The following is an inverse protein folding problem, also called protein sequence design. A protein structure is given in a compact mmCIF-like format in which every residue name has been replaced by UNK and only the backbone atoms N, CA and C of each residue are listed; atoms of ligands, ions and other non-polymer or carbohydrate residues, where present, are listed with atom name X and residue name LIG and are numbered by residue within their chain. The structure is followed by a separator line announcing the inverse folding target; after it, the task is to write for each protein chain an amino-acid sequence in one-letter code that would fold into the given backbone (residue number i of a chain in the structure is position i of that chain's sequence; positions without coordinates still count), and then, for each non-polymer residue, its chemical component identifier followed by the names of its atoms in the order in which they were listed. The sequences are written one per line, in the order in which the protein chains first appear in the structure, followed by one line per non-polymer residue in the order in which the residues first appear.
data_IF_401969712599
#
_entry.id   IF_401969712599
#
_cell.length_a   1.000
_cell.length_b   1.000
_cell.length_c   1.000
_cell.angle_alpha   90.00
_cell.angle_beta   90.00
_cell.angle_gamma   90.00
#
_symmetry.space_group_name_H-M   'P 1'
#
loop_
_entity.id
_entity.type
_entity.pdbx_description
1 polymer ?
#
# COMPACT_ATOMS: atom_id res chain seq x y z
N UNK A 1 21.43 -29.27 -38.13
CA UNK A 1 21.43 -27.56 -38.46
C UNK A 1 20.66 -27.15 -37.13
N UNK A 2 21.33 -26.23 -36.65
CA UNK A 2 21.09 -25.69 -35.42
C UNK A 2 20.28 -24.80 -35.36
N UNK A 3 18.74 -24.15 -35.05
CA UNK A 3 18.00 -23.51 -34.81
C UNK A 3 18.76 -22.39 -33.66
N UNK A 4 18.83 -21.42 -33.85
CA UNK A 4 19.43 -20.09 -33.40
C UNK A 4 18.19 -19.27 -32.51
N UNK A 5 18.08 -20.16 -31.28
CA UNK A 5 16.90 -19.52 -30.52
C UNK A 5 17.55 -17.88 -30.10
N UNK A 6 17.13 -17.18 -30.64
CA UNK A 6 17.45 -15.65 -30.00
C UNK A 6 16.97 -15.52 -28.47
N UNK A 7 17.87 -15.60 -27.21
CA UNK A 7 17.39 -15.23 -25.91
C UNK A 7 17.85 -13.95 -25.48
N UNK A 8 17.32 -12.57 -26.76
CA UNK A 8 17.54 -11.19 -26.06
C UNK A 8 16.77 -10.52 -25.54
N UNK A 9 16.33 -11.60 -24.94
CA UNK A 9 14.90 -11.07 -23.69
C UNK A 9 14.61 -11.75 -22.49
N UNK A 10 15.74 -12.18 -22.10
CA UNK A 10 16.14 -12.65 -20.40
C UNK A 10 16.86 -12.02 -19.65
N UNK A 11 17.63 -10.71 -20.28
CA UNK A 11 18.59 -9.90 -19.41
C UNK A 11 17.83 -8.66 -18.97
N UNK A 12 16.85 -8.49 -18.62
CA UNK A 12 16.02 -7.38 -17.99
C UNK A 12 15.81 -7.75 -16.45
N UNK A 13 16.28 -8.76 -15.93
CA UNK A 13 16.07 -8.83 -14.48
C UNK A 13 17.13 -8.50 -13.35
N UNK A 14 17.00 -6.82 -13.32
CA UNK A 14 17.30 -5.78 -12.29
C UNK A 14 18.66 -6.66 -10.88
N UNK A 15 19.76 -6.30 -12.04
CA UNK A 15 20.88 -6.22 -11.61
C UNK A 15 21.42 -5.32 -10.06
N UNK A 16 20.16 -4.50 -9.97
CA UNK A 16 20.38 -3.25 -9.05
C UNK A 16 20.01 -3.37 -7.44
N UNK A 17 19.41 -4.43 -7.58
CA UNK A 17 19.04 -4.98 -5.69
C UNK A 17 20.33 -5.60 -4.88
N UNK A 18 21.57 -5.19 -5.78
CA UNK A 18 22.65 -6.21 -4.90
C UNK A 18 23.04 -5.26 -3.54
N UNK A 19 22.75 -3.75 -4.01
CA UNK A 19 24.28 -3.50 -3.19
C UNK A 19 24.29 -2.76 -1.96
N UNK A 20 22.76 -3.35 -0.77
CA UNK A 20 22.88 -3.48 0.51
C UNK A 20 22.58 -4.73 0.98
N UNK A 21 22.42 -5.75 0.33
CA UNK A 21 22.55 -7.09 0.06
C UNK A 21 23.19 -8.13 -0.59
N UNK A 22 24.85 -7.62 -0.17
CA UNK A 22 25.52 -8.29 -0.79
C UNK A 22 25.69 -9.20 -0.62
N UNK A 23 25.10 -9.91 0.44
CA UNK A 23 25.24 -11.52 0.88
C UNK A 23 23.64 -12.19 0.68
N UNK A 24 22.71 -11.52 0.04
CA UNK A 24 20.98 -12.19 0.30
C UNK A 24 20.86 -12.40 -1.31
N UNK A 25 20.39 -13.47 -1.47
CA UNK A 25 19.56 -13.47 -2.78
C UNK A 25 17.93 -12.73 -3.34
N UNK A 26 17.94 -12.40 -4.07
CA UNK A 26 16.49 -11.23 -4.37
C UNK A 26 15.79 -12.22 -3.24
N UNK A 27 15.54 -13.63 -3.52
CA UNK A 27 14.15 -14.05 -2.82
C UNK A 27 14.33 -13.92 -1.46
N UNK A 28 15.54 -13.97 -0.59
CA UNK A 28 15.53 -14.17 0.59
C UNK A 28 15.21 -12.10 1.05
N UNK A 29 15.53 -11.06 -0.01
CA UNK A 29 15.48 -9.79 0.54
C UNK A 29 13.81 -9.66 0.53
N UNK A 30 13.03 -10.34 -0.59
CA UNK A 30 11.33 -10.18 -0.93
C UNK A 30 10.71 -10.98 0.37
N UNK A 31 11.15 -12.08 0.63
CA UNK A 31 10.54 -12.62 1.60
C UNK A 31 10.90 -11.85 2.53
N UNK A 32 11.61 -11.18 3.46
CA UNK A 32 12.16 -10.40 4.15
C UNK A 32 11.24 -9.29 4.40
N UNK A 33 11.17 -8.37 2.86
CA UNK A 33 10.22 -7.35 2.80
C UNK A 33 8.71 -7.71 3.13
N UNK A 34 8.04 -8.73 2.69
CA UNK A 34 6.86 -9.64 2.93
C UNK A 34 6.72 -9.85 4.33
N UNK A 35 7.46 -10.22 5.44
CA UNK A 35 7.73 -10.16 6.35
C UNK A 35 7.32 -9.03 7.63
N UNK A 36 8.72 -7.42 6.99
CA UNK A 36 8.32 -6.46 7.83
C UNK A 36 6.95 -5.86 7.43
N UNK A 37 6.03 -6.23 6.26
CA UNK A 37 4.60 -6.06 5.82
C UNK A 37 3.90 -5.97 6.77
N UNK A 38 3.94 -7.15 7.77
CA UNK A 38 3.16 -7.70 8.47
C UNK A 38 3.35 -7.79 9.71
N UNK A 39 4.66 -7.29 10.24
CA UNK A 39 5.03 -7.14 11.38
C UNK A 39 4.70 -5.90 12.17
N UNK A 40 4.06 -5.58 13.40
CA UNK A 40 3.93 -4.43 13.78
C UNK A 40 4.77 -3.65 14.64
N UNK A 41 5.89 -4.33 14.81
CA UNK A 41 7.25 -4.15 15.56
C UNK A 41 8.10 -3.17 15.02
N UNK A 42 8.28 -3.62 13.54
CA UNK A 42 9.13 -2.80 12.69
C UNK A 42 8.50 -1.68 11.66
N UNK A 43 9.57 -0.83 11.21
CA UNK A 43 8.80 -0.05 9.97
C UNK A 43 10.22 -0.10 9.16
N UNK A 44 9.46 -0.16 8.15
CA UNK A 44 10.77 -0.77 6.63
C UNK A 44 10.41 0.50 6.19
N UNK A 45 11.77 0.25 5.62
CA UNK A 45 12.24 1.81 4.28
C UNK A 45 13.31 0.96 3.44
N UNK A 46 12.87 1.85 2.15
CA UNK A 46 14.17 1.83 1.10
C UNK A 46 14.80 3.07 0.96
N UNK A 47 15.68 2.85 0.63
CA UNK A 47 16.82 3.77 0.31
C UNK A 47 18.01 3.84 -1.14
N UNK A 48 18.47 5.05 -1.23
CA UNK A 48 19.10 4.63 -2.54
C UNK A 48 20.55 4.96 -2.17
N UNK A 49 21.48 3.91 -2.68
CA UNK A 49 22.90 4.55 -2.32
C UNK A 49 23.94 4.63 -3.28
N UNK A 50 24.86 5.06 -3.60
CA UNK A 50 25.72 4.75 -4.62
C UNK A 50 27.32 3.94 -4.06
N UNK A 51 27.25 3.71 -4.78
CA UNK A 51 28.27 2.51 -4.00
C UNK A 51 30.13 3.19 -3.96
N UNK A 52 30.54 2.93 -3.00
CA UNK A 52 31.11 3.31 -2.23
C UNK A 52 31.50 4.95 -2.15
N UNK A 53 29.91 5.12 -1.70
CA UNK A 53 29.97 6.65 -1.25
C UNK A 53 28.76 6.27 -0.28
N UNK A 54 28.21 5.31 -0.01
CA UNK A 54 27.18 4.74 1.33
C UNK A 54 26.76 5.49 2.04
N UNK A 55 25.57 6.22 2.92
CA UNK A 55 25.01 7.10 3.90
C UNK A 55 23.66 6.18 4.21
N UNK A 56 24.20 5.87 5.64
CA UNK A 56 23.19 5.33 6.29
C UNK A 56 22.24 6.80 6.96
N UNK A 57 21.19 5.92 7.45
CA UNK A 57 20.22 4.58 6.72
C UNK A 57 19.59 5.20 5.42
N UNK A 58 19.64 6.55 5.01
CA UNK A 58 18.62 6.84 4.26
C UNK A 58 19.37 6.99 2.94
N UNK A 59 20.58 6.90 2.35
CA UNK A 59 20.99 6.88 1.48
C UNK A 59 21.65 8.29 1.01
N UNK A 60 21.59 8.08 -0.32
CA UNK A 60 22.36 9.76 -0.65
C UNK A 60 21.53 11.07 -1.22
N UNK A 61 20.30 10.25 -1.06
CA UNK A 61 18.85 11.50 -1.33
C UNK A 61 18.56 11.61 0.01
N UNK A 62 18.74 10.83 1.24
CA UNK A 62 18.61 11.07 2.82
C UNK A 62 17.08 11.55 3.06
N UNK A 63 16.19 10.32 2.22
CA UNK A 63 15.11 10.33 2.34
C UNK A 63 14.73 8.69 1.85
N UNK A 64 13.86 7.99 2.69
CA UNK A 64 13.32 7.05 2.79
C UNK A 64 12.32 6.47 1.61
N UNK A 65 11.85 5.56 0.69
CA UNK A 65 10.72 5.41 -0.06
C UNK A 65 9.77 4.31 1.20
N UNK A 66 8.54 4.24 1.19
CA UNK A 66 7.82 3.43 1.18
C UNK A 66 7.48 1.88 0.69
N UNK A 67 6.90 2.39 -0.50
CA UNK A 67 7.38 1.42 -2.02
C UNK A 67 8.73 1.39 -2.53
N UNK A 68 8.50 0.00 -3.03
CA UNK A 68 9.82 -0.44 -3.45
C UNK A 68 9.84 -0.07 -5.24
N UNK A 69 8.46 0.22 -5.84
CA UNK A 69 8.66 1.22 -7.14
C UNK A 69 9.03 2.24 -7.27
N UNK A 70 7.99 2.89 -5.99
CA UNK A 70 8.53 4.52 -5.82
C UNK A 70 10.22 4.66 -5.98
N UNK A 71 11.15 3.75 -4.93
CA UNK A 71 12.73 3.74 -5.16
C UNK A 71 13.16 3.22 -6.45
N UNK A 72 12.22 2.26 -7.24
CA UNK A 72 12.99 2.03 -8.68
C UNK A 72 12.84 3.17 -9.24
N UNK A 73 11.68 3.84 -9.83
CA UNK A 73 11.72 5.34 -10.08
C UNK A 73 12.54 5.91 -10.08
N UNK A 74 12.28 6.25 -9.03
CA UNK A 74 13.71 7.30 -8.55
C UNK A 74 15.04 7.41 -9.05
N UNK A 75 15.01 5.64 -8.58
CA UNK A 75 16.71 5.26 -9.31
C UNK A 75 16.68 4.89 -10.88
N UNK A 76 16.12 4.85 -11.68
CA UNK A 76 16.18 4.91 -13.19
C UNK A 76 16.32 5.99 -13.17
N UNK A 77 15.40 6.99 -12.82
CA UNK A 77 15.63 8.75 -12.71
C UNK A 77 17.83 9.10 -12.65
N UNK A 78 17.72 8.60 -11.67
CA UNK A 78 19.20 8.99 -11.06
C UNK A 78 20.46 7.95 -12.06
N UNK A 79 20.10 7.31 -12.55
CA UNK A 79 21.02 6.50 -13.30
C UNK A 79 21.05 6.91 -14.76
N UNK A 80 19.95 7.45 -15.46
CA UNK A 80 19.73 8.58 -16.44
C UNK A 80 20.66 9.89 -16.23
N UNK A 81 20.63 10.53 -14.83
CA UNK A 81 21.32 12.05 -14.94
C UNK A 81 22.55 11.68 -14.71
N UNK A 82 23.31 10.54 -14.11
CA UNK A 82 24.44 10.28 -13.53
C UNK A 82 24.88 8.94 -14.04
N UNK A 83 25.44 8.78 -15.28
CA UNK A 83 24.82 7.27 -15.75
C UNK A 83 26.43 6.48 -15.52
N UNK A 84 27.34 7.20 -14.97
CA UNK A 84 28.78 6.63 -14.30
C UNK A 84 28.85 6.62 -12.79
N UNK A 85 27.75 6.71 -12.24
CA UNK A 85 27.40 6.63 -10.81
C UNK A 85 26.88 4.97 -10.47
N UNK A 86 27.30 4.01 -10.06
CA UNK A 86 26.56 3.00 -9.71
C UNK A 86 25.78 3.56 -8.64
N UNK A 87 24.10 3.31 -8.58
CA UNK A 87 23.57 3.58 -7.97
C UNK A 87 22.69 2.24 -7.72
N UNK A 88 22.57 1.49 -6.69
CA UNK A 88 21.18 0.81 -5.99
C UNK A 88 20.38 1.15 -5.10
N UNK A 89 19.59 0.14 -4.78
CA UNK A 89 18.83 -0.36 -3.85
C UNK A 89 18.81 -0.66 -2.88
N UNK A 90 18.70 -0.23 -1.03
CA UNK A 90 18.50 -0.35 -0.39
C UNK A 90 17.18 -0.48 1.16
N UNK A 91 17.21 -1.68 1.61
CA UNK A 91 16.20 -2.07 2.67
C UNK A 91 16.77 -2.40 3.73
N UNK A 92 15.87 -1.84 4.75
CA UNK A 92 15.75 -1.84 6.63
C UNK A 92 14.50 -1.29 6.80
N UNK A 93 14.93 -1.62 8.40
CA UNK A 93 13.60 -2.06 8.83
C UNK A 93 14.23 -0.77 10.29
N UNK A 94 13.63 -0.17 11.04
CA UNK A 94 13.40 0.08 12.50
C UNK A 94 12.37 0.04 13.21
N UNK A 95 13.00 -0.03 14.51
CA UNK A 95 11.84 -0.95 15.96
C UNK A 95 10.61 0.55 16.06
N UNK A 96 9.68 0.01 15.66
CA UNK A 96 8.64 1.11 15.90
C UNK A 96 8.83 2.00 17.67
N UNK A 97 9.45 1.81 18.11
CA UNK A 97 9.65 1.96 19.36
C UNK A 97 10.77 2.85 19.37
N UNK A 98 11.70 3.17 17.95
CA UNK A 98 12.36 4.25 17.90
C UNK A 98 11.91 5.15 17.25
N UNK A 99 10.51 5.26 16.78
CA UNK A 99 9.98 6.30 15.83
C UNK A 99 8.87 7.34 16.83
N UNK A 100 9.07 8.48 16.51
CA UNK A 100 7.84 9.67 17.50
C UNK A 100 6.98 9.84 15.92
N UNK A 101 5.60 8.98 16.33
CA UNK A 101 5.02 9.02 15.28
C UNK A 101 4.06 10.59 15.27
N UNK A 102 4.32 10.88 16.95
CA UNK A 102 3.17 12.22 16.91
C UNK A 102 4.17 13.38 17.39
N UNK A 103 5.78 13.32 16.26
CA UNK A 103 6.05 14.37 16.51
C UNK A 103 5.71 15.77 15.07
N UNK A 104 4.97 16.41 15.32
CA UNK A 104 4.46 17.57 14.21
C UNK A 104 5.51 18.28 13.84
N UNK A 105 6.83 18.22 14.57
CA UNK A 105 8.00 18.98 13.73
C UNK A 105 9.25 17.89 12.99
N UNK A 106 8.64 17.10 12.61
CA UNK A 106 9.89 16.51 11.92
C UNK A 106 9.68 16.97 10.31
N UNK A 107 10.63 16.80 9.18
CA UNK A 107 10.54 17.28 7.67
C UNK A 107 9.48 16.33 7.08
N UNK A 108 8.84 17.09 6.13
CA UNK A 108 7.63 16.99 5.45
C UNK A 108 7.49 15.40 4.82
N UNK A 109 9.16 15.02 4.40
CA UNK A 109 9.14 13.93 3.93
C UNK A 109 9.08 12.82 5.05
N UNK A 110 9.45 12.82 6.12
CA UNK A 110 9.71 12.23 7.56
C UNK A 110 8.35 11.77 8.00
N UNK A 111 6.97 13.22 7.99
CA UNK A 111 5.99 12.76 8.30
C UNK A 111 5.31 12.11 7.36
N UNK A 112 5.23 11.85 5.76
CA UNK A 112 4.87 11.61 4.50
C UNK A 112 5.26 10.00 5.28
N UNK A 113 6.46 9.25 5.50
CA UNK A 113 6.96 7.94 5.30
C UNK A 113 6.48 7.84 6.96
N UNK A 114 6.55 8.16 7.95
CA UNK A 114 5.24 7.98 9.36
C UNK A 114 4.28 7.42 9.24
N UNK A 115 3.26 8.98 8.44
CA UNK A 115 2.05 8.43 7.97
C UNK A 115 1.77 7.25 7.15
N UNK A 116 2.24 6.86 6.15
CA UNK A 116 2.17 5.37 5.58
C UNK A 116 2.07 4.37 6.74
N UNK A 117 3.09 4.19 7.38
CA UNK A 117 4.09 3.26 8.54
C UNK A 117 2.49 3.31 9.55
N UNK A 118 2.18 4.72 9.74
CA UNK A 118 1.02 4.46 11.05
C UNK A 118 -0.36 4.08 10.23
N UNK A 119 -0.61 4.09 9.13
CA UNK A 119 -2.09 3.57 8.35
C UNK A 119 -1.71 2.10 8.08
N UNK A 120 -0.54 1.60 7.95
CA UNK A 120 -0.37 0.04 7.59
C UNK A 120 -0.80 -0.86 8.87
N UNK A 121 0.28 -0.02 10.00
CA UNK A 121 0.42 -0.35 11.41
C UNK A 121 -1.45 -0.20 12.21
N UNK A 122 -1.91 0.49 11.98
CA UNK A 122 -3.56 0.98 12.21
C UNK A 122 -4.34 -0.67 11.31
N UNK A 123 -3.90 -0.59 10.18
CA UNK A 123 -4.76 -1.91 9.38
C UNK A 123 -3.95 -3.31 9.84
N UNK A 124 -3.21 -3.61 10.28
CA UNK A 124 -2.82 -4.76 10.94
C UNK A 124 -3.75 -5.10 12.58
N UNK A 125 -3.36 -3.61 13.18
CA UNK A 125 -4.44 -3.80 14.14
C UNK A 125 -5.94 -4.35 14.01
N UNK A 126 -6.45 -3.57 13.39
CA UNK A 126 -7.71 -3.69 12.96
C UNK A 126 -7.89 -4.89 12.72
N UNK A 127 -7.27 -5.80 11.25
CA UNK A 127 -7.37 -7.43 10.96
C UNK A 127 -6.86 -7.96 12.07
N UNK A 128 -6.39 -7.95 13.05
CA UNK A 128 -6.62 -8.87 14.46
C UNK A 128 -7.93 -8.64 15.32
N UNK A 129 -8.16 -7.76 15.03
CA UNK A 129 -9.31 -7.50 16.32
C UNK A 129 -10.64 -8.57 16.14
N UNK A 130 -11.29 -8.84 16.90
CA UNK A 130 -12.49 -10.08 17.00
C UNK A 130 -13.40 -8.85 16.84
N UNK A 131 -14.61 -10.01 16.24
CA UNK A 131 -16.13 -9.56 16.15
C UNK A 131 -16.38 -8.06 16.88
N UNK A 132 -16.34 -8.99 18.18
CA UNK A 132 -17.08 -7.56 18.99
C UNK A 132 -16.28 -6.28 19.43
N UNK A 133 -15.18 -6.68 19.34
CA UNK A 133 -14.07 -5.31 19.31
C UNK A 133 -14.28 -4.38 17.49
N UNK A 134 -14.72 -5.03 16.84
CA UNK A 134 -15.15 -4.26 15.13
C UNK A 134 -16.76 -3.64 15.76
N UNK A 135 -17.48 -4.29 16.38
CA UNK A 135 -18.39 -4.02 16.60
C UNK A 135 -19.17 -2.27 17.36
N UNK A 136 -18.00 -2.57 18.76
CA UNK A 136 -17.55 -1.90 19.46
C UNK A 136 -17.02 -0.63 18.82
N UNK A 137 -16.07 -0.56 17.99
CA UNK A 137 -15.76 0.47 16.47
C UNK A 137 -16.38 0.96 16.03
N UNK A 138 -16.90 0.28 15.20
CA UNK A 138 -18.46 0.30 13.86
C UNK A 138 -19.41 0.07 14.28
N UNK A 139 -20.36 0.82 15.13
CA UNK A 139 -21.30 0.14 15.45
C UNK A 139 -22.37 -0.56 15.02
N UNK A 140 -22.77 -0.16 13.56
CA UNK A 140 -23.21 -1.24 12.26
C UNK A 140 -22.42 -1.79 11.67
N UNK A 141 -21.53 -2.34 12.44
CA UNK A 141 -20.36 -3.28 11.69
C UNK A 141 -21.26 -4.56 11.32
N UNK A 142 -22.15 -5.59 12.08
CA UNK A 142 -22.67 -6.65 11.56
C UNK A 142 -23.61 -6.27 10.37
N UNK A 143 -24.45 -5.13 10.39
CA UNK A 143 -25.12 -4.84 9.60
C UNK A 143 -24.52 -4.40 7.79
N UNK A 144 -23.62 -4.20 7.86
CA UNK A 144 -22.65 -3.82 6.85
C UNK A 144 -22.13 -5.10 6.36
N UNK A 145 -21.53 -6.42 7.67
CA UNK A 145 -20.90 -7.31 6.89
C UNK A 145 -22.46 -8.32 6.21
N UNK A 146 -23.42 -8.10 6.31
CA UNK A 146 -24.51 -9.06 5.97
C UNK A 146 -25.02 -8.11 4.59
N UNK A 147 -24.53 -7.03 4.35
CA UNK A 147 -25.07 -5.76 3.27
C UNK A 147 -23.98 -6.62 2.24
N UNK A 148 -22.49 -6.46 2.72
CA UNK A 148 -21.63 -6.92 1.39
C UNK A 148 -21.81 -8.30 0.91
N UNK A 149 -21.95 -9.16 1.74
CA UNK A 149 -22.54 -10.65 1.65
C UNK A 149 -23.75 -10.49 0.34
N UNK A 150 -24.83 -9.93 0.45
CA UNK A 150 -26.26 -9.75 -0.14
C UNK A 150 -25.59 -9.54 -1.52
N UNK A 151 -24.66 -8.12 -1.63
CA UNK A 151 -23.97 -7.71 -3.06
C UNK A 151 -22.59 -8.60 -3.25
N UNK A 152 -22.55 -9.41 -2.86
CA UNK A 152 -21.24 -10.49 -3.77
C UNK A 152 -21.88 -11.05 -4.96
N UNK A 153 -22.11 -10.48 -5.99
CA UNK A 153 -22.99 -11.24 -6.82
C UNK A 153 -21.91 -11.05 -7.95
N UNK A 154 -21.92 -11.86 -8.93
CA UNK A 154 -21.08 -11.30 -10.52
C UNK A 154 -21.15 -10.33 -11.04
N UNK A 155 -22.14 -9.41 -11.31
CA UNK A 155 -23.15 -8.65 -11.70
C UNK A 155 -22.30 -7.09 -11.22
N UNK A 156 -21.75 -7.18 -9.80
CA UNK A 156 -21.71 -6.09 -8.96
C UNK A 156 -20.37 -6.09 -8.30
N UNK A 157 -20.07 -5.03 -8.13
CA UNK A 157 -18.74 -4.67 -7.35
C UNK A 157 -19.48 -3.76 -5.71
N UNK A 158 -18.93 -4.01 -4.67
CA UNK A 158 -19.23 -3.34 -3.27
C UNK A 158 -17.91 -3.07 -3.24
N UNK A 159 -18.20 -1.20 -2.72
CA UNK A 159 -17.14 -1.00 -1.91
C UNK A 159 -17.41 -0.24 -1.37
N UNK A 160 -16.34 0.45 0.03
CA UNK A 160 -16.01 1.08 0.75
C UNK A 160 -15.51 2.90 0.86
N UNK A 161 -15.88 3.55 1.54
CA UNK A 161 -15.18 4.68 1.46
C UNK A 161 -15.00 5.04 2.58
N UNK A 162 -13.79 5.77 3.34
CA UNK A 162 -13.53 6.68 4.58
C UNK A 162 -14.43 8.28 3.72
N UNK A 163 -14.87 8.91 4.37
CA UNK A 163 -15.22 10.06 4.32
C UNK A 163 -15.74 11.05 5.57
N UNK A 164 -14.69 12.25 5.51
CA UNK A 164 -15.12 13.16 6.23
C UNK A 164 -16.23 14.03 6.02
N UNK A 165 -16.66 14.23 7.00
CA UNK A 165 -18.03 15.37 6.88
C UNK A 165 -17.27 16.75 6.72
N UNK A 166 -17.89 17.85 6.48
CA UNK A 166 -18.09 19.21 6.80
C UNK A 166 -19.11 19.21 8.02
N UNK A 167 -19.73 20.84 8.41
CA UNK A 167 -20.41 20.86 9.31
C UNK A 167 -22.03 20.79 8.83
N UNK A 168 -22.32 20.82 7.44
CA UNK A 168 -23.39 20.25 6.79
C UNK A 168 -23.74 18.90 6.62
N UNK A 169 -22.37 17.85 7.04
CA UNK A 169 -22.72 16.56 6.89
C UNK A 169 -22.60 16.14 5.44
N UNK A 170 -21.98 17.26 4.65
CA UNK A 170 -21.54 16.85 3.22
C UNK A 170 -20.40 15.96 3.14
N UNK A 171 -20.13 15.42 2.33
CA UNK A 171 -18.73 14.23 2.37
C UNK A 171 -17.93 15.65 1.62
N UNK A 172 -16.69 15.64 2.19
CA UNK A 172 -15.75 15.60 1.49
C UNK A 172 -14.35 15.22 1.10
N UNK A 173 -14.21 15.50 -0.42
CA UNK A 173 -13.28 14.37 -0.95
C UNK A 173 -12.22 14.42 -0.08
N UNK A 174 -11.45 13.31 -0.02
CA UNK A 174 -10.70 12.57 0.46
C UNK A 174 -9.75 12.55 -0.57
N UNK A 175 -8.38 11.98 -0.09
CA UNK A 175 -7.80 11.17 -1.30
C UNK A 175 -8.28 9.62 -0.80
N UNK A 176 -8.98 8.78 -0.30
CA UNK A 176 -9.78 7.95 0.10
C UNK A 176 -9.37 7.04 -1.01
N UNK A 177 -8.93 5.93 -0.86
CA UNK A 177 -9.25 4.66 -1.61
C UNK A 177 -10.70 4.23 -1.80
N UNK A 178 -11.22 3.10 -2.74
CA UNK A 178 -12.10 2.64 -3.03
C UNK A 178 -11.78 1.50 -2.49
N UNK A 179 -12.51 0.84 -1.34
CA UNK A 179 -11.66 -0.53 -0.60
C UNK A 179 -13.20 -1.27 -0.95
N UNK A 180 -12.35 -2.33 -1.10
CA UNK A 180 -13.50 -3.83 -1.44
C UNK A 180 -13.34 -4.03 0.40
N UNK A 181 -12.24 -4.09 0.94
CA UNK A 181 -12.92 -4.63 2.46
C UNK A 181 -12.69 -3.62 2.81
N UNK A 182 -14.17 -4.10 3.77
CA UNK A 182 -14.64 -3.52 4.78
C UNK A 182 -13.73 -3.43 6.39
N UNK A 183 -12.74 -4.14 6.16
CA UNK A 183 -11.95 -3.57 7.40
C UNK A 183 -10.82 -2.35 6.82
N UNK A 184 -10.28 -2.78 5.64
CA UNK A 184 -8.83 -2.02 5.48
C UNK A 184 -9.94 -0.23 5.51
N UNK A 185 -11.09 -0.07 4.98
CA UNK A 185 -12.22 1.22 5.16
C UNK A 185 -12.21 1.33 6.50
N UNK A 186 -12.48 0.70 7.75
CA UNK A 186 -12.06 0.74 9.35
C UNK A 186 -10.73 1.65 9.40
N UNK A 187 -9.77 0.94 8.93
CA UNK A 187 -8.51 1.43 8.92
C UNK A 187 -8.32 3.19 8.50
N UNK A 188 -9.04 2.93 7.65
CA UNK A 188 -8.90 4.22 7.14
C UNK A 188 -9.92 5.90 7.36
N UNK A 189 -10.75 4.63 8.07
CA UNK A 189 -11.65 5.85 9.07
C UNK A 189 -10.74 6.57 10.14
N UNK A 190 -10.21 5.32 11.12
CA UNK A 190 -9.30 5.83 12.17
C UNK A 190 -7.94 6.05 11.87
N UNK A 191 -7.55 6.24 10.56
CA UNK A 191 -6.48 7.31 10.65
C UNK A 191 -6.55 8.64 10.46
N UNK A 192 -7.62 8.53 9.17
CA UNK A 192 -8.07 10.20 8.77
C UNK A 192 -9.32 10.57 10.35
N UNK A 193 -9.82 9.89 11.16
CA UNK A 193 -10.35 10.45 12.59
C UNK A 193 -9.03 11.26 13.51
N UNK A 194 -8.05 10.49 13.09
CA UNK A 194 -6.59 10.98 13.58
C UNK A 194 -5.97 12.56 13.05
N UNK A 195 -5.89 12.05 11.95
CA UNK A 195 -5.27 13.93 11.28
C UNK A 195 -5.87 14.44 10.98
N UNK A 196 -7.52 14.53 10.61
CA UNK A 196 -8.10 15.02 10.64
C UNK A 196 -9.41 16.11 11.75
N UNK A 197 -8.36 15.91 13.27
CA UNK A 197 -9.15 16.21 14.81
C UNK A 197 -10.09 17.35 14.38
N UNK A 198 -11.60 16.98 14.97
CA UNK A 198 -12.72 17.71 14.95
C UNK A 198 -13.40 17.89 13.68
N UNK A 199 -12.89 16.66 12.93
CA UNK A 199 -14.46 16.07 11.62
C UNK A 199 -14.73 14.78 11.86
N UNK A 200 -16.28 14.95 11.63
CA UNK A 200 -16.62 13.37 12.10
C UNK A 200 -16.41 12.89 10.45
N UNK A 201 -15.32 11.43 10.70
CA UNK A 201 -15.55 10.31 9.64
C UNK A 201 -16.27 9.39 9.98
N UNK A 202 -16.58 8.87 8.38
CA UNK A 202 -17.76 7.90 8.57
C UNK A 202 -17.32 7.00 7.48
N UNK A 203 -17.79 5.84 7.50
CA UNK A 203 -17.57 4.94 6.52
C UNK A 203 -18.91 4.37 5.54
N UNK A 204 -18.69 5.23 4.26
CA UNK A 204 -19.85 4.90 2.94
C UNK A 204 -19.92 3.83 2.74
N UNK A 205 -20.69 3.03 1.99
CA UNK A 205 -20.80 2.00 1.18
C UNK A 205 -21.61 2.25 -0.53
N UNK A 206 -21.36 1.71 -1.77
CA UNK A 206 -21.90 1.54 -2.43
C UNK A 206 -21.35 0.58 -3.07
N UNK A 207 -22.18 0.17 -4.34
CA UNK A 207 -22.24 -0.36 -5.37
C UNK A 207 -21.85 -0.08 -6.60
N UNK A 208 -20.97 -0.39 -7.52
CA UNK A 208 -20.83 -0.54 -9.25
C UNK A 208 -21.22 -1.60 -9.92
N UNK A 209 -21.89 -1.49 -11.12
CA UNK A 209 -21.65 -2.62 -11.99
C UNK A 209 -20.37 -3.30 -12.49
N UNK A 210 -20.34 -4.37 -12.27
CA UNK A 210 -18.98 -4.93 -13.28
C UNK A 210 -18.39 -5.03 -14.35
N UNK A 211 -19.50 -4.55 -15.08
CA UNK A 211 -19.25 -3.60 -16.81
C UNK A 211 -18.71 -2.67 -16.23
N UNK A 212 -19.27 -1.45 -15.45
CA UNK A 212 -18.56 -0.29 -15.63
C UNK A 212 -17.45 -0.21 -14.87
N UNK A 213 -16.86 -1.07 -13.87
CA UNK A 213 -16.01 -1.44 -13.40
C UNK A 213 -14.42 -1.66 -13.78
N UNK A 214 -15.07 -2.43 -14.88
CA UNK A 214 -13.98 -3.30 -15.59
C UNK A 214 -14.03 -2.59 -17.12
N UNK A 215 -14.87 -1.64 -17.14
CA UNK A 215 -14.56 -0.38 -18.57
C UNK A 215 -13.56 0.78 -17.69
N UNK A 216 -13.32 0.89 -16.22
CA UNK A 216 -12.39 1.55 -16.15
C UNK A 216 -11.05 1.33 -16.50
N UNK A 217 -11.04 2.53 -17.45
CA UNK A 217 -9.23 2.06 -17.49
C UNK A 217 -8.16 2.40 -16.76
N UNK A 218 -8.01 1.34 -15.82
CA UNK A 218 -6.38 2.05 -15.20
C UNK A 218 -5.28 2.46 -15.28
N UNK A 219 -4.96 2.44 -16.54
CA UNK A 219 -3.91 3.33 -17.40
C UNK A 219 -4.12 5.06 -17.12
N UNK A 220 -5.55 5.55 -16.83
CA UNK A 220 -5.74 6.65 -16.58
C UNK A 220 -6.29 6.81 -14.97
N UNK A 221 -6.41 6.08 -14.12
CA UNK A 221 -6.32 6.26 -12.71
C UNK A 221 -5.80 5.14 -11.54
N UNK A 222 -4.87 6.03 -11.59
CA UNK A 222 -3.86 4.47 -10.80
C UNK A 222 -4.69 4.15 -9.53
N UNK A 223 -5.89 5.38 -9.03
CA UNK A 223 -6.31 4.96 -7.70
C UNK A 223 -7.47 4.00 -7.66
N UNK A 224 -7.65 3.54 -8.96
CA UNK A 224 -9.00 2.57 -9.02
C UNK A 224 -8.33 1.36 -9.51
N UNK A 225 -7.16 1.22 -9.82
CA UNK A 225 -6.27 -0.41 -10.08
C UNK A 225 -6.49 -1.55 -9.05
N UNK A 226 -6.16 -0.81 -8.23
CA UNK A 226 -5.98 -1.43 -6.41
C UNK A 226 -7.55 -2.35 -6.31
N UNK A 227 -8.92 -1.62 -6.67
CA UNK A 227 -10.11 -1.66 -6.76
C UNK A 227 -10.47 -2.99 -7.58
N UNK A 228 -10.17 -2.54 -9.00
CA UNK A 228 -10.20 -3.47 -10.32
C UNK A 228 -9.70 -4.73 -9.61
N UNK A 229 -8.37 -5.14 -9.58
CA UNK A 229 -7.80 -6.04 -9.27
C UNK A 229 -8.16 -6.73 -7.90
N UNK A 230 -8.35 -6.21 -6.76
CA UNK A 230 -9.39 -6.96 -5.99
C UNK A 230 -10.16 -7.31 -6.21
N UNK A 231 -11.57 -6.90 -7.52
CA UNK A 231 -12.59 -7.46 -8.19
C UNK A 231 -12.50 -8.95 -9.09
N UNK A 232 -11.18 -8.54 -9.49
CA UNK A 232 -10.75 -9.82 -10.16
C UNK A 232 -10.76 -10.75 -9.40
N UNK A 233 -10.02 -10.93 -8.10
CA UNK A 233 -9.59 -11.63 -7.46
C UNK A 233 -10.86 -12.50 -6.77
N UNK A 234 -11.85 -11.29 -6.28
CA UNK A 234 -13.01 -11.93 -5.86
C UNK A 234 -14.01 -12.28 -6.71
N UNK A 235 -13.90 -11.94 -8.42
CA UNK A 235 -14.55 -12.98 -9.25
C UNK A 235 -14.07 -14.71 -9.48
N UNK A 236 -12.95 -14.53 -9.18
CA UNK A 236 -12.02 -15.70 -9.15
C UNK A 236 -12.76 -16.66 -8.15
N UNK A 237 -12.43 -15.74 -7.11
CA UNK A 237 -13.34 -16.94 -6.02
C UNK A 237 -14.65 -17.02 -5.80
N UNK A 238 -15.12 -16.53 -6.32
CA UNK A 238 -16.91 -16.80 -6.84
C UNK A 238 -16.90 -17.92 -7.43
N UNK A 239 -16.32 -17.64 -8.70
CA UNK A 239 -16.15 -19.40 -9.72
C UNK A 239 -16.01 -20.15 -9.20
N UNK A 240 -14.84 -20.20 -8.04
CA UNK A 240 -14.79 -21.51 -7.60
C UNK A 240 -15.15 -21.96 -6.11
N UNK A 241 -16.64 -21.32 -5.57
CA UNK A 241 -17.27 -21.22 -4.91
C UNK A 241 -18.31 -21.80 -5.16
N UNK A 242 -18.49 -21.86 -6.29
CA UNK A 242 -19.79 -22.58 -7.03
C UNK A 242 -20.21 -22.06 -8.28
N UNK A 243 -19.84 -22.67 -9.58
CA UNK A 243 -20.82 -23.66 -10.00
C UNK A 243 -19.72 -23.97 -11.41
#
# INVERSE_FOLDING_TARGET
MNQITDTSQQNSINSHLRSTNKSRTLEKLLAQIDAWMVDEEVCHHFSIQAEGKEIYPFGIINRPFFHLDQAERKLESLKSENPEVDYYITAGAFDTSFLNFEDENVPMWERVWLNQHEFRLTNLRIKKMSQKQLVELVPNYEEMMVWQETQNTESACHYYMATALDESDQGISMSSEWFIDLLDAISAKQYFSKTCPGRKVEIRSGVVSTEDLMALDGRTSDCYQALIDAHKERLASLKNKGE
#
